data_IF_640891639947
#
_entry.id   IF_640891639947
#
_cell.length_a   1.000
_cell.length_b   1.000
_cell.length_c   1.000
_cell.angle_alpha   90.00
_cell.angle_beta   90.00
_cell.angle_gamma   90.00
#
_symmetry.space_group_name_H-M   'P 1'
#
loop_
_entity.id
_entity.type
_entity.pdbx_description
1 polymer ?
#
# COMPACT_ATOMS: atom_id res chain seq x y z
N UNK A 1 6.22 57.79 2.13
CA UNK A 1 6.19 55.72 1.46
C UNK A 1 7.11 55.49 2.34
N UNK A 2 6.24 54.60 2.75
CA UNK A 2 7.12 53.07 3.79
C UNK A 2 6.49 52.20 3.08
N UNK A 3 7.68 50.97 3.12
CA UNK A 3 7.07 49.49 2.77
C UNK A 3 6.55 48.49 3.66
N UNK A 4 5.59 48.00 3.38
CA UNK A 4 4.54 47.27 3.78
C UNK A 4 6.13 45.76 4.99
N UNK A 5 5.78 45.08 6.05
CA UNK A 5 5.99 43.82 5.87
C UNK A 5 5.60 42.52 5.28
N UNK A 6 6.09 41.48 4.92
CA UNK A 6 5.29 40.66 4.39
C UNK A 6 5.01 40.15 5.38
N UNK A 7 3.91 39.32 5.34
CA UNK A 7 3.61 38.24 5.88
C UNK A 7 3.79 37.60 6.08
N UNK A 8 4.57 37.00 7.05
CA UNK A 8 4.70 35.73 7.24
C UNK A 8 3.76 34.43 7.62
N UNK A 9 3.79 33.71 6.32
CA UNK A 9 3.52 32.45 6.06
C UNK A 9 3.93 31.23 7.10
N UNK A 10 2.76 30.55 7.91
CA UNK A 10 3.30 29.51 9.23
C UNK A 10 3.87 28.13 8.17
N UNK A 11 5.24 28.27 8.78
CA UNK A 11 6.03 26.22 8.34
C UNK A 11 5.35 25.60 9.03
N UNK A 12 4.29 24.99 8.03
CA UNK A 12 3.50 23.55 8.60
C UNK A 12 3.66 22.31 7.60
N UNK A 13 5.22 22.54 6.73
CA UNK A 13 5.16 21.27 5.48
C UNK A 13 6.98 20.94 5.80
N UNK A 14 7.70 20.60 7.01
CA UNK A 14 8.83 19.96 7.08
C UNK A 14 8.52 18.69 7.51
N UNK A 15 7.70 18.22 7.41
CA UNK A 15 7.51 16.50 7.10
C UNK A 15 8.40 15.86 6.13
N UNK A 16 9.27 15.27 6.18
CA UNK A 16 9.93 14.12 5.60
C UNK A 16 9.10 14.02 4.57
N UNK A 17 8.73 14.53 3.51
CA UNK A 17 7.95 13.36 2.19
C UNK A 17 9.17 12.25 1.75
N UNK A 18 8.96 10.75 1.69
CA UNK A 18 9.38 10.03 0.88
C UNK A 18 8.85 10.52 -0.54
N UNK A 19 9.61 9.48 -1.87
CA UNK A 19 8.42 9.53 -2.71
C UNK A 19 7.26 9.46 -2.96
N UNK A 20 7.16 8.59 -2.37
CA UNK A 20 5.46 8.13 -1.77
C UNK A 20 5.35 8.32 -0.35
N UNK A 21 4.13 9.23 0.29
CA UNK A 21 3.68 9.19 1.27
C UNK A 21 4.49 9.85 2.48
N UNK A 22 4.05 10.01 3.83
CA UNK A 22 4.54 10.41 4.57
C UNK A 22 4.71 9.03 5.88
N UNK A 23 5.75 10.02 7.05
CA UNK A 23 5.89 9.73 7.82
C UNK A 23 5.00 8.31 8.55
N UNK A 24 3.82 8.65 8.04
CA UNK A 24 2.85 7.36 9.08
C UNK A 24 2.58 6.66 8.24
N UNK A 25 2.27 6.61 7.03
CA UNK A 25 2.16 5.20 5.83
C UNK A 25 3.57 5.16 5.18
N UNK A 26 4.26 5.49 5.52
CA UNK A 26 5.60 5.39 4.66
C UNK A 26 6.73 5.57 5.39
N UNK A 27 7.28 5.70 6.61
CA UNK A 27 8.01 6.00 7.43
C UNK A 27 8.70 4.96 7.52
N UNK A 28 10.00 4.48 8.09
CA UNK A 28 10.99 3.95 8.09
C UNK A 28 11.12 2.51 8.84
N UNK A 29 10.21 2.63 10.12
CA UNK A 29 9.47 1.68 10.75
C UNK A 29 8.39 0.72 9.98
N UNK A 30 8.55 -0.33 9.42
CA UNK A 30 7.74 -1.18 8.84
C UNK A 30 6.75 -1.24 9.51
N UNK A 31 6.87 -2.05 10.91
CA UNK A 31 5.49 -2.51 11.33
C UNK A 31 4.16 -1.49 11.95
N UNK A 32 5.17 0.03 12.20
CA UNK A 32 4.24 0.93 12.60
C UNK A 32 3.55 1.13 11.72
N UNK A 33 4.07 1.32 10.15
CA UNK A 33 3.50 1.96 8.76
C UNK A 33 2.36 0.60 8.60
N UNK A 34 2.70 -0.36 9.14
CA UNK A 34 1.80 -1.84 8.21
C UNK A 34 0.56 -1.42 9.61
N UNK A 35 0.64 -1.42 10.35
CA UNK A 35 -0.38 -1.06 11.44
C UNK A 35 -0.96 0.38 11.08
N UNK A 36 -0.54 1.13 11.08
CA UNK A 36 -1.09 2.46 10.33
C UNK A 36 -1.89 2.43 8.88
N UNK A 37 -1.27 1.38 7.87
CA UNK A 37 -1.37 1.10 6.45
C UNK A 37 -3.35 0.47 6.14
N UNK A 38 -2.86 -0.76 7.62
CA UNK A 38 -4.39 -1.87 7.55
C UNK A 38 -5.06 -1.49 8.27
N UNK A 39 -5.53 -0.13 8.85
CA UNK A 39 -6.07 0.60 10.51
C UNK A 39 -6.86 1.36 9.61
N UNK A 40 -5.54 2.51 8.91
CA UNK A 40 -6.24 3.81 8.88
C UNK A 40 -6.61 4.22 7.28
N UNK A 41 -6.06 3.33 6.48
CA UNK A 41 -6.35 3.61 5.10
C UNK A 41 -7.56 4.00 4.83
N UNK A 42 -8.41 5.08 3.38
CA UNK A 42 -9.69 4.82 3.44
C UNK A 42 -9.45 4.00 2.02
N UNK A 43 -10.53 3.02 2.10
CA UNK A 43 -10.39 2.08 0.68
C UNK A 43 -11.32 3.00 -0.19
N UNK A 44 -11.10 3.56 -0.82
CA UNK A 44 -11.54 4.10 -2.04
C UNK A 44 -12.39 3.22 -3.30
N UNK A 45 -11.71 2.18 -3.87
CA UNK A 45 -12.21 1.38 -4.79
C UNK A 45 -11.66 -0.23 -4.18
N UNK A 46 -12.91 -0.90 -4.64
CA UNK A 46 -13.13 -2.56 -4.56
C UNK A 46 -12.65 -3.11 -6.21
N UNK A 47 -11.42 -3.33 -6.14
CA UNK A 47 -10.99 -3.84 -7.93
C UNK A 47 -11.01 -5.67 -7.79
N UNK A 48 -10.89 -6.17 -6.65
CA UNK A 48 -10.89 -8.02 -6.43
C UNK A 48 -11.53 -7.62 -4.81
N UNK A 49 -12.72 -8.39 -4.69
CA UNK A 49 -13.21 -9.28 -3.61
C UNK A 49 -13.71 -10.74 -3.48
N UNK A 50 -12.29 -11.41 -3.04
CA UNK A 50 -12.73 -12.62 -2.78
C UNK A 50 -12.42 -12.86 -1.61
N UNK A 51 -12.78 -14.01 -0.72
CA UNK A 51 -12.28 -14.84 0.11
C UNK A 51 -10.48 -14.74 0.48
N UNK A 52 -9.93 -15.18 -0.24
CA UNK A 52 -8.82 -15.27 -0.37
C UNK A 52 -7.96 -14.47 -1.04
N UNK A 53 -8.67 -13.54 -2.14
CA UNK A 53 -7.81 -12.82 -2.76
C UNK A 53 -8.40 -11.26 -3.04
N UNK A 54 -7.60 -10.26 -2.53
CA UNK A 54 -8.68 -8.89 -2.60
C UNK A 54 -7.87 -7.77 -2.95
N UNK A 55 -8.17 -7.04 -3.88
CA UNK A 55 -7.16 -5.94 -4.59
C UNK A 55 -8.05 -4.76 -4.33
N UNK A 56 -7.76 -3.66 -3.40
CA UNK A 56 -8.35 -2.37 -3.42
C UNK A 56 -7.32 -1.11 -3.01
N UNK A 57 -8.37 -0.06 -3.98
CA UNK A 57 -6.98 0.91 -3.97
C UNK A 57 -7.26 1.89 -2.80
N UNK A 58 -6.74 2.46 -1.94
CA UNK A 58 -6.74 3.02 -0.77
C UNK A 58 -6.02 4.12 -0.61
N UNK A 59 -6.48 5.01 0.23
CA UNK A 59 -6.15 6.57 0.21
C UNK A 59 -5.50 6.79 1.64
N UNK A 60 -4.47 7.29 2.18
CA UNK A 60 -3.73 8.33 3.50
C UNK A 60 -4.31 8.98 3.71
N UNK A 61 -5.33 9.40 4.73
CA UNK A 61 -6.83 10.82 5.05
C UNK A 61 -5.40 11.85 5.34
N UNK A 62 -4.02 11.59 6.02
CA UNK A 62 -3.24 12.73 6.36
C UNK A 62 -2.52 13.39 5.21
N UNK A 63 -1.98 12.43 4.12
CA UNK A 63 -1.23 13.15 3.10
C UNK A 63 -1.93 13.31 1.77
N UNK A 64 -3.15 12.30 1.66
CA UNK A 64 -3.49 11.93 0.21
C UNK A 64 -3.04 11.15 -0.47
N UNK A 65 -1.93 10.57 -0.02
CA UNK A 65 -1.16 9.85 -1.11
C UNK A 65 -2.19 7.56 -0.97
N UNK A 66 -1.82 7.71 -2.10
CA UNK A 66 -2.95 5.98 -2.84
C UNK A 66 -1.78 5.01 -2.36
N UNK A 67 -2.57 3.99 -2.47
CA UNK A 67 -1.89 2.92 -2.62
C UNK A 67 -2.93 1.55 -3.20
N UNK A 68 -2.33 0.52 -4.03
CA UNK A 68 -3.38 -0.56 -4.04
C UNK A 68 -2.88 -1.33 -2.62
N UNK A 69 -3.75 -2.07 -2.31
CA UNK A 69 -3.71 -2.75 -0.83
C UNK A 69 -4.22 -4.23 -1.49
N UNK A 70 -3.34 -4.80 -1.25
CA UNK A 70 -3.06 -6.62 -1.79
C UNK A 70 -3.17 -7.48 -0.86
N UNK A 71 -4.18 -8.60 -0.52
CA UNK A 71 -4.28 -9.81 -0.09
C UNK A 71 -4.33 -10.67 -0.75
N UNK A 72 -3.64 -11.91 -0.26
CA UNK A 72 -3.18 -13.39 -0.48
C UNK A 72 -2.93 -14.08 0.54
N UNK A 73 -4.63 -15.41 0.34
CA UNK A 73 -4.16 -16.22 1.12
C UNK A 73 -4.66 -17.79 0.37
N UNK A 74 -3.22 -18.66 0.55
CA UNK A 74 -3.57 -19.86 0.59
C UNK A 74 -3.53 -20.97 1.79
N UNK A 75 -4.95 -21.50 0.83
CA UNK A 75 -5.63 -22.00 2.21
C UNK A 75 -5.30 -23.28 2.55
N UNK A 76 -4.95 -23.84 3.51
CA UNK A 76 -4.23 -25.04 4.20
C UNK A 76 -5.57 -26.29 4.89
N UNK A 77 -6.19 -26.62 4.06
CA UNK A 77 -7.41 -27.46 4.47
C UNK A 77 -6.71 -28.80 5.10
N UNK A 78 -5.44 -29.37 5.20
CA UNK A 78 -5.25 -29.84 6.20
C UNK A 78 -4.92 -29.82 7.46
N UNK A 79 -3.97 -28.96 7.08
CA UNK A 79 -2.83 -27.89 8.26
C UNK A 79 -3.29 -27.08 8.84
N UNK A 80 -4.42 -26.44 8.55
CA UNK A 80 -5.62 -25.61 9.31
C UNK A 80 -4.20 -23.75 9.58
N UNK A 81 -2.92 -24.01 9.00
CA UNK A 81 -1.95 -22.71 8.58
C UNK A 81 -1.80 -22.48 7.50
N UNK A 82 -2.91 -21.30 7.38
CA UNK A 82 -3.03 -20.57 6.13
C UNK A 82 -2.17 -19.84 5.98
N UNK A 83 -1.32 -20.07 4.38
CA UNK A 83 0.01 -18.84 4.54
C UNK A 83 -0.87 -17.45 3.86
N UNK A 84 -0.37 -16.10 4.30
CA UNK A 84 -1.27 -15.24 4.31
C UNK A 84 0.11 -13.63 4.12
N UNK A 85 -0.57 -13.34 2.48
CA UNK A 85 0.45 -12.24 2.34
C UNK A 85 -0.41 -10.93 2.52
N UNK A 86 0.36 -9.80 2.41
CA UNK A 86 -0.57 -8.04 2.23
C UNK A 86 0.79 -7.27 1.93
N UNK A 87 0.67 -7.03 0.76
CA UNK A 87 1.34 -5.63 0.43
C UNK A 87 0.16 -4.55 0.09
N UNK A 88 1.14 -3.36 0.61
CA UNK A 88 0.72 -1.99 0.15
C UNK A 88 1.91 -1.53 -0.85
N UNK A 89 1.20 -1.57 -2.03
CA UNK A 89 2.03 -0.81 -3.39
C UNK A 89 2.03 0.75 -3.29
N UNK A 90 2.63 1.32 -3.14
CA UNK A 90 2.01 2.67 -3.56
C UNK A 90 1.84 3.41 -4.76
N UNK A 91 1.60 4.51 -5.03
CA UNK A 91 0.55 4.15 -6.66
C UNK A 91 0.47 6.09 -7.04
N UNK A 92 0.63 6.60 -7.94
CA UNK A 92 0.78 7.88 -8.55
C UNK A 92 -0.53 8.00 -8.38
N UNK A 93 -1.37 9.77 -8.96
CA UNK A 93 -2.85 9.67 -9.40
C UNK A 93 -3.29 8.95 -10.89
N UNK A 94 -2.04 9.32 -11.53
CA UNK A 94 -2.53 8.49 -12.37
C UNK A 94 -2.85 6.98 -12.53
N UNK A 95 -1.88 6.38 -12.02
CA UNK A 95 -2.33 4.92 -11.75
C UNK A 95 -3.31 4.46 -11.13
N UNK A 96 -4.14 5.75 -9.87
CA UNK A 96 -5.47 5.24 -9.37
C UNK A 96 -6.23 5.40 -9.93
N UNK A 97 -5.91 6.39 -11.23
CA UNK A 97 -7.02 6.23 -12.59
C UNK A 97 -7.29 5.61 -13.29
N UNK A 98 -5.76 5.07 -13.57
CA UNK A 98 -5.74 4.06 -14.67
C UNK A 98 -6.37 2.24 -13.87
N UNK A 99 -6.45 1.89 -13.05
CA UNK A 99 -6.39 0.69 -12.00
C UNK A 99 -8.19 0.88 -11.79
N UNK A 100 -8.08 1.93 -11.36
CA UNK A 100 -9.62 2.09 -11.21
C UNK A 100 -10.74 2.17 -12.37
N UNK A 101 -10.54 2.82 -13.50
CA UNK A 101 -10.96 2.38 -15.07
C UNK A 101 -10.93 0.87 -14.98
N UNK A 102 -9.74 0.55 -15.22
CA UNK A 102 -10.42 -1.23 -14.68
C UNK A 102 -10.71 -2.19 -14.54
N UNK A 103 -11.04 -1.53 -13.10
CA UNK A 103 -12.03 -2.07 -12.09
C UNK A 103 -11.84 -3.67 -12.04
N UNK A 104 -12.36 -4.52 -12.12
CA UNK A 104 -12.54 -6.03 -11.85
C UNK A 104 -11.72 -6.52 -12.42
N UNK A 105 -11.21 -6.33 -13.91
CA UNK A 105 -10.55 -6.16 -14.73
C UNK A 105 -8.70 -5.99 -14.66
N UNK A 106 -8.87 -5.51 -13.66
CA UNK A 106 -7.58 -5.37 -13.05
C UNK A 106 -6.17 -6.57 -14.00
N UNK A 107 -5.17 -5.93 -14.08
CA UNK A 107 -4.32 -6.34 -14.52
C UNK A 107 -3.11 -6.62 -13.37
N UNK A 108 -3.13 -7.78 -13.08
CA UNK A 108 -2.70 -8.06 -12.00
C UNK A 108 -0.91 -8.61 -11.94
N UNK A 109 -0.25 -8.49 -13.21
CA UNK A 109 1.26 -8.12 -13.72
C UNK A 109 1.63 -7.32 -13.40
N UNK A 110 0.66 -5.70 -14.19
CA UNK A 110 0.92 -4.75 -14.06
C UNK A 110 0.95 -4.27 -12.56
N UNK A 111 0.27 -4.67 -11.49
CA UNK A 111 0.32 -4.23 -10.34
C UNK A 111 1.98 -5.14 -9.92
N UNK A 112 1.83 -5.89 -10.09
CA UNK A 112 3.35 -6.23 -9.85
C UNK A 112 4.10 -6.03 -10.11
N UNK A 113 4.34 -5.30 -11.59
CA UNK A 113 5.09 -4.32 -12.03
C UNK A 113 5.65 -3.53 -10.99
N UNK A 114 4.46 -2.70 -10.72
CA UNK A 114 4.57 -1.87 -10.34
C UNK A 114 5.51 -1.86 -8.24
N UNK A 115 4.76 -2.78 -7.81
CA UNK A 115 5.57 -3.04 -6.61
C UNK A 115 7.16 -3.72 -6.77
N UNK A 116 7.44 -3.73 -7.69
CA UNK A 116 8.70 -4.75 -7.95
C UNK A 116 9.47 -3.52 -8.14
N UNK A 117 9.12 -2.18 -8.50
CA UNK A 117 10.14 -1.03 -8.73
C UNK A 117 10.50 0.15 -7.80
N UNK A 118 8.97 -0.29 -6.58
CA UNK A 118 8.55 0.60 -5.36
C UNK A 118 8.95 0.16 -4.30
N UNK A 119 9.55 0.67 -3.48
CA UNK A 119 9.54 0.78 -1.82
C UNK A 119 7.94 0.31 -1.46
N UNK A 120 7.70 -0.88 -1.53
CA UNK A 120 6.33 -1.21 -0.83
C UNK A 120 6.28 -1.84 0.47
N UNK A 121 5.47 -1.48 0.85
CA UNK A 121 5.42 -2.15 2.35
C UNK A 121 5.00 -4.01 2.36
N UNK A 122 5.75 -4.65 2.86
CA UNK A 122 5.13 -6.20 2.80
C UNK A 122 4.53 -6.67 4.20
N UNK A 123 3.92 -7.69 4.56
CA UNK A 123 3.88 -8.71 5.22
C UNK A 123 3.44 -9.75 5.01
N UNK A 124 4.68 -11.32 5.25
CA UNK A 124 4.50 -12.25 4.51
C UNK A 124 4.53 -13.00 6.20
N UNK A 125 3.35 -13.98 5.93
CA UNK A 125 3.09 -14.85 7.32
C UNK A 125 2.94 -16.41 6.42
N UNK A 126 4.29 -17.32 6.38
CA UNK A 126 4.06 -18.52 5.41
C UNK A 126 3.82 -19.31 6.55
N UNK A 127 3.13 -20.15 6.07
CA UNK A 127 3.24 -21.62 6.77
C UNK A 127 3.96 -22.33 7.23
N UNK A 128 4.46 -22.91 8.49
CA UNK A 128 5.61 -23.27 8.97
C UNK A 128 6.85 -22.56 8.93
N UNK A 129 6.71 -21.27 8.09
CA UNK A 129 8.03 -20.51 8.44
C UNK A 129 7.72 -19.18 9.47
N UNK A 130 9.18 -18.22 9.05
CA UNK A 130 9.06 -16.85 9.77
C UNK A 130 8.04 -15.49 8.87
N UNK A 131 7.14 -15.28 10.14
CA UNK A 131 6.76 -14.40 9.93
C UNK A 131 7.29 -12.71 9.71
N UNK A 132 7.27 -12.24 8.91
CA UNK A 132 8.33 -10.95 7.87
C UNK A 132 7.54 -9.83 7.45
N UNK A 133 7.22 -8.43 8.35
CA UNK A 133 7.29 -7.32 7.97
C UNK A 133 8.33 -6.52 7.59
N UNK A 134 8.01 -6.11 6.27
CA UNK A 134 9.30 -5.07 5.77
C UNK A 134 9.37 -4.20 4.67
N UNK A 135 9.97 -3.18 4.27
CA UNK A 135 9.82 -2.24 3.11
C UNK A 135 10.30 -3.80 2.20
N UNK A 136 10.17 -3.83 0.44
CA UNK A 136 10.46 -4.42 -0.02
C UNK A 136 10.49 -3.93 -1.36
N UNK A 137 11.65 -4.51 -2.26
CA UNK A 137 11.86 -3.70 -3.52
C UNK A 137 12.25 -4.73 -4.03
N UNK A 138 12.06 -6.34 -4.36
CA UNK A 138 12.19 -7.37 -4.63
C UNK A 138 11.07 -7.81 -5.52
N UNK A 139 11.05 -8.84 -6.52
CA UNK A 139 9.99 -8.85 -7.37
C UNK A 139 8.77 -9.26 -6.68
N UNK A 140 7.49 -8.46 -7.11
CA UNK A 140 6.31 -8.86 -6.48
C UNK A 140 5.39 -9.63 -7.73
N UNK A 141 4.80 -10.67 -7.05
CA UNK A 141 4.02 -11.52 -8.08
C UNK A 141 2.26 -11.54 -7.57
N UNK A 142 1.87 -10.90 -8.05
CA UNK A 142 0.18 -10.71 -7.78
C UNK A 142 -0.40 -11.74 -8.40
N UNK A 143 -0.86 -13.02 -7.43
CA UNK A 143 -1.82 -13.82 -8.09
C UNK A 143 -2.53 -14.47 -6.92
N UNK A 144 -4.24 -14.96 -7.44
CA UNK A 144 -4.59 -15.36 -6.44
C UNK A 144 -4.21 -16.78 -5.75
N UNK A 145 -4.67 -16.66 -4.23
CA UNK A 145 -4.26 -17.71 -3.77
C UNK A 145 -4.98 -19.11 -3.78
N UNK A 146 -4.39 -20.22 -4.21
CA UNK A 146 -5.37 -21.60 -4.29
C UNK A 146 -5.12 -22.46 -3.44
#
# INVERSE_FOLDING_TARGET
MLPQPGADSPAWNDRPMTEFGCARCSGEDALTALAFCTTRLTKTHRLVEQSHFSVSLRRCPECGQSFAAIFTEFVDWVGGEDAQYFDFVPLTTAEVSALAAQGARVDLAELGALGSVRRRLSSSWPTGGEKEIAWRTDPLSVREGH
#
